data_IF_712493594691
#
_entry.id   IF_712493594691
#
_cell.length_a   1.000
_cell.length_b   1.000
_cell.length_c   1.000
_cell.angle_alpha   90.00
_cell.angle_beta   90.00
_cell.angle_gamma   90.00
#
_symmetry.space_group_name_H-M   'P 1'
#
loop_
_entity.id
_entity.type
_entity.pdbx_description
1 polymer ?
#
# COMPACT_ATOMS: atom_id res chain seq x y z
N UNK A 1 -7.91 7.67 7.93
CA UNK A 1 -8.36 7.46 6.48
C UNK A 1 -7.69 6.08 5.66
N UNK A 2 -7.65 5.44 5.18
CA UNK A 2 -7.66 4.04 4.57
C UNK A 2 -7.29 3.71 3.16
N UNK A 3 -6.14 3.43 2.56
CA UNK A 3 -5.82 2.87 1.47
C UNK A 3 -5.25 1.36 1.08
N UNK A 4 -5.46 0.49 -0.06
CA UNK A 4 -4.62 -0.09 -0.37
C UNK A 4 -3.68 -0.18 -1.76
N UNK A 5 -2.77 -0.27 -1.59
CA UNK A 5 -1.62 0.14 -3.26
C UNK A 5 -0.70 -0.89 -3.60
N UNK A 6 -0.48 -1.60 -3.99
CA UNK A 6 0.31 -2.34 -4.74
C UNK A 6 1.81 -2.06 -4.39
N UNK A 7 2.72 -2.91 -4.35
CA UNK A 7 4.15 -2.50 -3.45
C UNK A 7 4.64 -1.68 -4.72
N UNK A 8 4.64 -2.52 -6.39
CA UNK A 8 5.14 -1.51 -7.27
C UNK A 8 4.84 -0.56 -7.49
N UNK A 9 3.66 0.31 -6.55
CA UNK A 9 3.50 1.65 -7.25
C UNK A 9 4.60 2.54 -6.48
N UNK A 10 5.62 2.34 -6.74
CA UNK A 10 6.76 3.60 -6.12
C UNK A 10 6.30 4.71 -5.66
N UNK A 11 5.75 5.40 -6.66
CA UNK A 11 5.46 6.88 -6.80
C UNK A 11 4.07 7.21 -5.64
N UNK A 12 3.38 6.43 -5.93
CA UNK A 12 1.98 6.33 -5.23
C UNK A 12 2.53 6.32 -3.33
N UNK A 13 3.68 5.15 -3.28
CA UNK A 13 3.98 4.96 -1.59
C UNK A 13 4.97 6.18 -1.44
N UNK A 14 5.67 6.93 -2.20
CA UNK A 14 6.07 8.18 -1.51
C UNK A 14 5.52 9.08 -1.33
N UNK A 15 4.28 9.12 -2.34
CA UNK A 15 3.56 10.26 -2.02
C UNK A 15 3.17 10.11 -0.62
N UNK A 16 2.02 8.90 -0.69
CA UNK A 16 1.37 8.25 0.88
C UNK A 16 2.56 8.67 1.66
N UNK A 17 3.54 8.25 2.16
CA UNK A 17 5.01 9.03 3.24
C UNK A 17 5.04 10.31 3.07
N UNK A 18 4.78 11.32 2.01
CA UNK A 18 5.20 12.73 2.16
C UNK A 18 3.87 13.54 3.14
N UNK A 19 2.81 12.79 3.07
CA UNK A 19 1.43 13.26 3.37
C UNK A 19 1.59 12.73 4.95
N UNK A 20 2.17 11.39 5.38
CA UNK A 20 2.04 11.21 6.97
C UNK A 20 0.99 9.72 6.84
N UNK A 21 1.13 9.33 5.76
CA UNK A 21 0.47 7.59 5.51
C UNK A 21 1.43 6.75 6.25
N UNK A 22 1.01 5.85 7.09
CA UNK A 22 2.20 4.56 7.37
C UNK A 22 1.49 3.26 7.15
N UNK A 23 2.37 2.66 6.78
CA UNK A 23 1.55 1.24 6.47
C UNK A 23 1.08 0.30 7.46
N UNK A 24 0.19 -0.15 7.69
CA UNK A 24 -0.64 -1.09 8.64
C UNK A 24 -0.47 -2.69 8.29
N UNK A 25 -0.74 -2.54 7.08
CA UNK A 25 -0.80 -4.06 6.72
C UNK A 25 -0.05 -4.10 5.05
N UNK A 26 0.57 -5.24 5.51
CA UNK A 26 0.95 -6.27 4.23
C UNK A 26 0.46 -7.12 4.18
N UNK A 27 -0.15 -7.48 2.95
CA UNK A 27 -0.85 -8.90 1.96
C UNK A 27 -0.34 -9.03 0.87
N UNK A 28 0.05 -10.24 0.58
CA UNK A 28 0.25 -11.18 -0.22
C UNK A 28 -0.87 -12.04 -1.02
N UNK A 29 -1.10 -12.06 -2.14
CA UNK A 29 -2.29 -12.51 -2.60
C UNK A 29 -1.80 -12.61 -4.10
N UNK A 30 -2.39 -14.52 -4.44
CA UNK A 30 -2.22 -14.39 -6.34
C UNK A 30 -3.73 -14.16 -6.79
N UNK A 31 -3.10 -12.62 -8.03
CA UNK A 31 -3.82 -12.75 -8.40
C UNK A 31 -3.85 -12.81 -10.42
N UNK A 32 -4.26 -13.23 -10.57
CA UNK A 32 -4.79 -13.88 -12.34
C UNK A 32 -3.30 -14.78 -12.52
N UNK A 33 -2.76 -15.13 -11.29
CA UNK A 33 -1.70 -16.48 -11.48
C UNK A 33 -0.13 -15.79 -11.34
N UNK A 34 -0.10 -14.22 -11.00
CA UNK A 34 0.73 -13.30 -10.58
C UNK A 34 0.73 -13.41 -8.80
N UNK A 35 1.97 -13.44 -8.76
CA UNK A 35 1.83 -12.74 -7.09
C UNK A 35 2.26 -11.68 -6.62
N UNK A 36 0.79 -10.82 -5.74
CA UNK A 36 0.83 -9.64 -6.01
C UNK A 36 0.94 -8.72 -4.33
N UNK A 37 1.86 -8.51 -4.09
CA UNK A 37 2.18 -7.33 -2.31
C UNK A 37 1.07 -6.31 -2.34
N UNK A 38 0.35 -6.15 -1.85
CA UNK A 38 -0.59 -5.03 -1.35
C UNK A 38 0.02 -4.37 0.02
N UNK A 39 -0.39 -3.18 -0.21
CA UNK A 39 -0.20 -2.67 1.26
C UNK A 39 -1.11 -1.43 1.79
N UNK A 40 -2.07 -1.69 2.99
CA UNK A 40 -2.41 -1.21 3.57
C UNK A 40 -2.03 0.22 4.19
N UNK A 41 -2.22 1.41 3.97
CA UNK A 41 -2.12 2.69 4.34
C UNK A 41 -3.09 3.39 5.32
N UNK A 42 -2.89 3.86 6.44
CA UNK A 42 -3.05 4.63 7.26
C UNK A 42 -2.98 5.70 7.51
N UNK A 43 -3.94 7.27 7.38
CA UNK A 43 -3.40 8.28 8.05
C UNK A 43 -4.49 8.24 8.82
N UNK A 44 -3.88 8.37 10.33
CA UNK A 44 -4.47 8.88 11.51
C UNK A 44 -4.64 10.57 11.59
N UNK A 45 -5.68 11.33 11.63
CA UNK A 45 -6.00 12.41 11.49
C UNK A 45 -6.33 13.24 13.22
#
# INVERSE_FOLDING_TARGET
>A
MILWTNESLISARRLYQSVGFEVKEVRKQMLSGQELTEEQWELVL
#
